data_IF_731605250572
#
_entry.id   IF_731605250572
#
_cell.length_a   1.000
_cell.length_b   1.000
_cell.length_c   1.000
_cell.angle_alpha   90.00
_cell.angle_beta   90.00
_cell.angle_gamma   90.00
#
_symmetry.space_group_name_H-M   'P 1'
#
loop_
_entity.id
_entity.type
_entity.pdbx_description
1 polymer ?
#
# COMPACT_ATOMS: atom_id res chain seq x y z
N UNK A 1 -0.45 -13.73 -0.96
CA UNK A 1 -0.01 -12.70 -0.64
C UNK A 1 0.11 -11.57 -1.85
N UNK A 2 -0.17 -10.08 -1.70
CA UNK A 2 -0.45 -9.33 -2.67
C UNK A 2 0.85 -8.32 -2.35
N UNK A 3 1.30 -7.56 -3.50
CA UNK A 3 2.49 -6.54 -3.39
C UNK A 3 1.65 -5.36 -3.13
N UNK A 4 2.39 -4.75 -1.87
CA UNK A 4 1.97 -2.90 -1.37
C UNK A 4 2.96 -1.98 -1.46
N UNK A 5 3.22 -1.15 -2.20
CA UNK A 5 3.81 -0.26 -1.92
C UNK A 5 3.65 1.02 -0.67
N UNK A 6 4.33 1.18 0.42
CA UNK A 6 4.37 2.12 1.04
C UNK A 6 4.62 3.86 0.57
N UNK A 7 3.11 4.42 0.88
CA UNK A 7 3.46 5.81 0.88
C UNK A 7 4.06 6.81 1.57
N UNK A 8 4.61 6.70 2.75
CA UNK A 8 4.81 7.15 3.89
C UNK A 8 5.95 6.33 4.66
N UNK A 9 7.21 6.67 5.56
CA UNK A 9 7.68 6.31 6.07
C UNK A 9 6.50 5.89 7.70
N UNK A 10 6.72 4.87 8.14
CA UNK A 10 5.69 4.22 9.25
C UNK A 10 6.13 3.42 10.02
N UNK A 11 5.52 3.85 11.43
CA UNK A 11 6.10 2.00 12.00
C UNK A 11 4.70 1.43 13.08
N UNK A 12 4.81 0.15 13.39
CA UNK A 12 3.90 -0.20 13.38
C UNK A 12 4.00 -1.10 14.92
N UNK A 13 3.89 -0.45 15.88
CA UNK A 13 4.29 -0.88 17.41
C UNK A 13 3.77 -2.00 17.43
N UNK A 14 2.38 -2.45 17.33
CA UNK A 14 2.36 -4.08 17.21
C UNK A 14 2.94 -5.03 16.95
N UNK A 15 3.34 -5.08 15.92
CA UNK A 15 4.22 -6.05 14.75
C UNK A 15 5.67 -5.54 15.15
N UNK A 16 6.33 -4.62 15.76
CA UNK A 16 7.43 -4.78 15.51
C UNK A 16 7.69 -3.90 13.66
N UNK A 17 7.23 -3.59 13.31
CA UNK A 17 7.65 -3.50 11.27
C UNK A 17 7.97 -2.03 11.11
N UNK A 18 8.61 -1.48 9.88
CA UNK A 18 8.86 -0.86 9.25
C UNK A 18 8.54 -0.62 8.08
N UNK A 19 7.61 0.44 7.62
CA UNK A 19 7.94 0.73 6.51
C UNK A 19 8.49 2.07 5.69
N UNK A 20 9.08 1.62 4.88
CA UNK A 20 9.66 2.65 4.22
C UNK A 20 9.21 3.11 2.97
N UNK A 21 9.05 4.51 3.16
CA UNK A 21 8.19 5.62 1.58
C UNK A 21 9.09 4.56 0.42
N UNK A 22 7.93 4.06 -0.25
CA UNK A 22 8.33 3.78 -1.81
C UNK A 22 9.31 2.38 -1.71
N UNK A 23 9.24 1.44 -0.40
CA UNK A 23 9.29 0.27 -0.36
C UNK A 23 8.23 -0.74 -1.06
N UNK A 24 8.26 -2.02 -1.43
CA UNK A 24 7.00 -2.88 -1.92
C UNK A 24 7.21 -4.07 -0.82
N UNK A 25 6.42 -4.49 -0.49
CA UNK A 25 6.27 -5.46 0.93
C UNK A 25 5.15 -6.16 0.22
N UNK A 26 5.13 -7.90 0.26
CA UNK A 26 4.64 -8.67 0.36
C UNK A 26 3.93 -9.17 1.54
N UNK A 27 2.44 -8.83 1.16
CA UNK A 27 1.69 -8.78 2.63
C UNK A 27 0.54 -9.67 1.96
N UNK A 28 -0.24 -10.42 3.32
CA UNK A 28 -2.14 -10.55 2.96
C UNK A 28 -3.15 -9.73 2.89
N UNK A 29 -3.66 -9.55 1.35
CA UNK A 29 -4.40 -7.89 1.69
C UNK A 29 -5.42 -7.85 2.53
N UNK A 30 -6.06 -9.13 3.81
CA UNK A 30 -6.37 -8.70 4.92
C UNK A 30 -5.46 -8.24 5.98
N UNK A 31 -4.33 -8.15 5.54
CA UNK A 31 -3.45 -7.35 6.30
C UNK A 31 -3.53 -5.66 6.04
N UNK A 32 -2.74 -5.99 5.17
CA UNK A 32 -2.83 -4.30 4.16
C UNK A 32 -3.89 -3.70 4.74
N UNK A 33 -5.00 -4.14 4.92
CA UNK A 33 -6.68 -3.13 5.26
C UNK A 33 -6.49 -3.18 6.14
N UNK A 34 -5.91 -4.41 7.10
CA UNK A 34 -6.07 -3.75 8.81
C UNK A 34 -4.97 -2.26 9.06
N UNK A 35 -3.70 -2.71 8.33
CA UNK A 35 -2.88 -1.29 8.14
C UNK A 35 -3.55 -0.08 7.96
N UNK A 36 -3.97 -0.35 6.45
CA UNK A 36 -4.52 0.77 5.84
C UNK A 36 -5.99 1.78 6.88
N UNK A 37 -6.91 0.68 7.55
CA UNK A 37 -7.47 1.00 8.84
C UNK A 37 -7.17 2.13 9.85
N UNK A 38 -6.02 1.21 10.78
CA UNK A 38 -5.45 1.95 11.36
C UNK A 38 -4.59 3.55 11.06
N UNK A 39 -3.48 3.26 10.04
CA UNK A 39 -3.46 4.44 9.49
C UNK A 39 -4.56 5.68 8.82
N UNK A 40 -5.78 5.24 8.47
CA UNK A 40 -6.27 6.12 8.10
C UNK A 40 -7.42 7.14 9.45
N UNK A 41 -7.43 5.98 10.07
CA UNK A 41 -7.90 6.54 11.18
C UNK A 41 -6.86 7.88 12.12
N UNK A 42 -5.70 7.87 11.95
CA UNK A 42 -4.86 8.63 12.41
C UNK A 42 -4.77 9.68 11.24
N UNK A 43 -4.41 9.63 10.11
CA UNK A 43 -4.20 10.56 8.82
C UNK A 43 -5.30 10.33 7.80
N UNK A 44 -6.07 9.97 7.83
CA UNK A 44 -7.38 10.43 6.61
C UNK A 44 -6.85 9.78 5.30
N UNK A 45 -5.75 8.87 5.32
CA UNK A 45 -5.73 8.57 4.17
C UNK A 45 -4.64 7.07 4.04
N UNK A 46 -4.97 6.72 3.42
CA UNK A 46 -3.94 4.85 3.30
C UNK A 46 -2.50 4.86 3.17
N UNK A 47 -1.96 4.65 4.25
CA UNK A 47 -0.48 4.22 4.20
C UNK A 47 -0.09 3.42 2.76
N UNK A 48 -0.30 2.19 2.69
CA UNK A 48 -0.36 0.95 1.85
C UNK A 48 -1.06 1.35 0.62
N UNK A 49 -0.27 1.31 -0.85
CA UNK A 49 -1.25 1.31 -1.63
C UNK A 49 -0.91 -0.25 -2.77
N UNK A 50 -2.12 -0.75 -3.37
CA UNK A 50 -1.42 -2.36 -3.75
C UNK A 50 -0.94 -1.86 -5.27
N UNK A 51 -0.26 -2.88 -5.68
CA UNK A 51 0.14 -2.80 -6.97
C UNK A 51 -0.35 -3.81 -8.18
N UNK A 52 -0.98 -4.68 -7.80
CA UNK A 52 -1.77 -5.77 -8.47
C UNK A 52 -3.12 -4.97 -8.97
N UNK A 53 -2.79 -4.21 -9.73
CA UNK A 53 -3.53 -3.98 -10.92
C UNK A 53 -3.45 -2.68 -11.48
N UNK A 54 -2.61 -1.74 -11.18
CA UNK A 54 -2.08 -0.37 -11.43
C UNK A 54 -1.33 -0.63 -13.64
N UNK A 55 -0.67 -2.33 -13.29
CA UNK A 55 -0.36 -2.71 -14.62
C UNK A 55 -1.15 -2.96 -15.56
N UNK A 56 -2.49 -3.31 -15.41
CA UNK A 56 -3.58 -3.02 -16.25
C UNK A 56 -4.61 -1.86 -16.20
N UNK A 57 -4.47 -1.15 -15.79
CA UNK A 57 -5.24 0.06 -16.29
C UNK A 57 -3.66 1.45 -16.85
N UNK A 58 -3.35 1.49 -16.69
CA UNK A 58 -1.94 2.39 -17.02
C UNK A 58 -1.25 2.04 -18.69
N UNK A 59 -1.71 0.22 -18.82
CA UNK A 59 -1.73 0.32 -20.31
C UNK A 59 -2.64 1.00 -21.02
N UNK A 60 -3.72 0.43 -20.46
CA UNK A 60 -5.16 1.55 -21.05
C UNK A 60 -5.37 3.02 -21.26
N UNK A 61 -4.77 3.70 -20.25
CA UNK A 61 -4.37 5.20 -20.59
C UNK A 61 -3.51 5.52 -21.63
N UNK A 62 -1.94 4.99 -21.78
CA UNK A 62 -1.18 5.39 -22.61
C UNK A 62 -1.87 4.84 -24.13
N UNK A 63 -3.03 3.97 -25.16
CA UNK A 63 -3.45 3.75 -26.18
C UNK A 63 -4.54 4.40 -26.17
N UNK A 64 -5.29 6.06 -25.92
CA UNK A 64 -5.94 6.24 -25.76
C UNK A 64 -5.62 8.08 -26.69
N UNK A 65 -4.16 8.27 -26.90
CA UNK A 65 -3.80 9.50 -27.31
C UNK A 65 -3.58 9.90 -28.69
#
# INVERSE_FOLDING_TARGET
MAQFKAKANFYLVQSDRHFDEGKVYDLQVSEADKINKMYKAAFDEDGLERIEEEAKNAKAADTAS
#
